data_IF_610668700476
#
_entry.id   IF_610668700476
#
_cell.length_a   1.000
_cell.length_b   1.000
_cell.length_c   1.000
_cell.angle_alpha   90.00
_cell.angle_beta   90.00
_cell.angle_gamma   90.00
#
_symmetry.space_group_name_H-M   'P 1'
#
loop_
_entity.id
_entity.type
_entity.pdbx_description
1 polymer ?
#
# COMPACT_ATOMS: atom_id res chain seq x y z
N UNK A 1 -12.86 -12.51 -13.49
CA UNK A 1 -13.64 -11.93 -12.67
C UNK A 1 -12.88 -10.85 -12.44
N UNK A 2 -13.03 -9.33 -12.63
CA UNK A 2 -11.94 -8.27 -11.86
C UNK A 2 -12.28 -8.20 -10.61
N UNK A 3 -11.20 -8.41 -10.24
CA UNK A 3 -11.04 -7.39 -8.41
C UNK A 3 -10.16 -6.67 -8.49
N UNK A 4 -10.29 -5.88 -7.49
CA UNK A 4 -9.16 -4.82 -7.15
C UNK A 4 -8.81 -4.89 -5.48
N UNK A 5 -7.64 -5.30 -5.49
CA UNK A 5 -6.66 -5.53 -4.61
C UNK A 5 -6.17 -4.38 -4.38
N UNK A 6 -6.76 -4.03 -2.72
CA UNK A 6 -6.80 -2.82 -1.68
C UNK A 6 -5.40 -2.84 -0.99
N UNK A 7 -3.92 -1.95 -1.64
CA UNK A 7 -2.77 -1.64 -0.47
C UNK A 7 -3.10 -0.56 -0.20
N UNK A 8 -3.96 -0.52 0.88
CA UNK A 8 -3.86 0.36 1.77
C UNK A 8 -2.69 0.97 2.38
N UNK A 9 -2.68 2.25 3.22
CA UNK A 9 -1.80 2.73 4.12
C UNK A 9 -1.61 1.73 5.61
N UNK A 10 -0.83 1.59 6.47
CA UNK A 10 -1.17 1.07 8.11
C UNK A 10 -2.18 2.30 8.53
N UNK A 11 -3.21 1.17 8.60
CA UNK A 11 -4.81 2.15 9.61
C UNK A 11 -4.13 2.68 10.98
N UNK A 12 -4.26 3.97 11.19
CA UNK A 12 -3.90 4.11 12.67
C UNK A 12 -4.79 5.09 13.09
N UNK A 13 -5.49 4.80 14.08
CA UNK A 13 -6.96 5.32 14.96
C UNK A 13 -7.02 6.84 14.94
N UNK A 14 -5.65 7.25 15.01
CA UNK A 14 -5.01 8.38 15.74
C UNK A 14 -4.60 9.51 13.91
N UNK A 15 -5.08 8.69 13.09
CA UNK A 15 -4.45 9.16 11.75
C UNK A 15 -5.33 8.83 10.68
N UNK A 16 -5.07 9.95 9.36
CA UNK A 16 -6.00 10.04 8.65
C UNK A 16 -6.16 8.91 7.70
N UNK A 17 -5.44 7.85 7.89
CA UNK A 17 -4.97 6.77 6.93
C UNK A 17 -5.81 5.31 7.35
N UNK A 18 -7.07 5.41 8.56
CA UNK A 18 -7.57 4.91 8.88
C UNK A 18 -8.77 5.41 8.27
N UNK A 19 -9.27 6.65 8.70
CA UNK A 19 -10.19 7.71 7.74
C UNK A 19 -10.44 7.04 6.06
N UNK A 20 -8.93 7.04 5.56
CA UNK A 20 -9.18 6.85 3.92
C UNK A 20 -9.55 5.34 3.77
N UNK A 21 -9.12 4.61 4.19
CA UNK A 21 -9.53 3.14 4.42
C UNK A 21 -10.82 3.00 4.48
N UNK A 22 -11.68 3.49 5.61
CA UNK A 22 -13.17 3.61 5.71
C UNK A 22 -13.80 4.03 4.29
N UNK A 23 -13.39 5.64 3.82
CA UNK A 23 -14.00 6.38 2.76
C UNK A 23 -13.53 5.48 1.57
N UNK A 24 -12.58 4.85 1.25
CA UNK A 24 -12.17 4.27 -0.06
C UNK A 24 -13.22 2.72 0.03
N UNK A 25 -13.35 2.28 1.31
CA UNK A 25 -14.13 1.15 1.13
C UNK A 25 -15.76 1.17 1.18
N UNK A 26 -15.89 2.39 1.33
CA UNK A 26 -17.12 3.05 1.31
C UNK A 26 -17.67 3.34 -0.30
N UNK A 27 -16.46 3.60 -0.80
CA UNK A 27 -16.99 4.28 -2.44
C UNK A 27 -17.02 2.74 -3.15
N UNK A 28 -16.13 1.83 -3.21
CA UNK A 28 -15.95 0.31 -3.74
C UNK A 28 -17.25 -0.11 -3.57
N UNK A 29 -18.22 -0.08 -2.41
CA UNK A 29 -19.33 -0.61 -2.07
C UNK A 29 -20.12 -0.27 -2.56
N UNK A 30 -20.16 1.82 -2.77
CA UNK A 30 -21.24 2.18 -3.37
C UNK A 30 -21.46 1.64 -4.55
N UNK A 31 -20.27 1.64 -5.38
CA UNK A 31 -19.93 1.49 -6.94
C UNK A 31 -19.71 -0.01 -7.03
N UNK A 32 -20.08 -1.18 -6.48
CA UNK A 32 -20.18 -2.66 -6.52
C UNK A 32 -18.96 -2.98 -6.53
N UNK A 33 -17.97 -2.39 -6.54
CA UNK A 33 -16.36 -2.66 -6.86
C UNK A 33 -16.03 -4.15 -6.31
N UNK A 34 -15.96 -5.08 -6.82
CA UNK A 34 -15.14 -6.53 -6.14
C UNK A 34 -13.62 -5.71 -5.66
N UNK A 35 -13.67 -6.22 -4.28
CA UNK A 35 -12.20 -5.49 -3.56
C UNK A 35 -12.23 -6.73 -2.76
N UNK A 36 -10.81 -6.51 -2.39
CA UNK A 36 -10.22 -7.66 -1.66
C UNK A 36 -9.25 -6.36 -0.42
N UNK A 37 -8.97 -6.19 0.59
CA UNK A 37 -7.95 -5.36 1.51
C UNK A 37 -7.22 -6.58 1.91
N UNK A 38 -5.79 -6.08 1.17
CA UNK A 38 -4.24 -6.60 1.74
C UNK A 38 -3.56 -6.21 2.70
N UNK A 39 -3.99 -6.92 3.98
CA UNK A 39 -3.91 -6.08 5.27
C UNK A 39 -1.95 -6.69 5.60
N UNK A 40 -1.17 -5.47 5.75
CA UNK A 40 -0.34 -5.99 6.42
C UNK A 40 -0.11 -6.47 7.90
N UNK A 41 0.73 -6.83 8.64
CA UNK A 41 1.22 -7.06 9.86
C UNK A 41 1.58 -5.77 10.43
N UNK A 42 0.84 -5.47 11.68
CA UNK A 42 1.23 -4.37 12.43
C UNK A 42 2.59 -4.74 13.72
N UNK A 43 3.29 -4.19 14.24
CA UNK A 43 4.27 -4.30 15.11
C UNK A 43 3.44 -4.16 16.43
N UNK A 44 3.10 -5.33 17.40
CA UNK A 44 2.65 -4.80 18.77
C UNK A 44 3.59 -3.52 19.16
N UNK A 45 3.07 -2.22 19.57
CA UNK A 45 3.51 -1.11 19.71
C UNK A 45 2.75 -0.47 20.63
N UNK A 46 2.49 -0.88 21.68
CA UNK A 46 1.68 0.30 23.14
C UNK A 46 1.96 1.63 23.11
N UNK A 47 2.54 2.20 21.46
CA UNK A 47 3.34 3.68 21.70
C UNK A 47 1.89 4.40 20.99
N UNK A 48 1.50 4.89 21.85
CA UNK A 48 0.12 5.96 21.72
C UNK A 48 1.21 6.96 20.75
N UNK A 49 1.01 7.06 19.36
CA UNK A 49 1.10 8.22 18.70
C UNK A 49 0.65 9.39 19.14
N UNK A 50 2.16 10.52 19.41
CA UNK A 50 1.41 11.55 20.01
C UNK A 50 1.53 12.33 18.88
N UNK A 51 0.74 13.59 18.75
CA UNK A 51 0.33 14.53 18.31
C UNK A 51 1.72 15.03 17.72
N UNK A 52 1.66 15.36 16.44
CA UNK A 52 2.81 15.87 15.61
C UNK A 52 4.40 14.79 15.48
N UNK A 53 4.16 13.62 16.16
CA UNK A 53 4.95 12.68 15.73
C UNK A 53 5.01 12.20 14.23
N UNK A 54 6.06 12.18 13.46
CA UNK A 54 6.16 11.38 12.47
C UNK A 54 5.79 10.53 12.77
N UNK A 55 4.94 9.27 11.87
CA UNK A 55 5.01 7.88 12.09
C UNK A 55 6.25 6.81 12.33
N UNK A 56 6.37 6.04 13.03
CA UNK A 56 6.91 5.13 13.12
C UNK A 56 7.54 4.74 12.29
N UNK A 57 8.19 4.49 11.80
CA UNK A 57 9.12 3.96 10.33
C UNK A 57 9.46 2.73 10.41
N UNK A 58 9.66 1.94 11.70
CA UNK A 58 9.81 0.52 11.43
C UNK A 58 8.45 -0.32 11.84
N UNK A 59 7.80 0.81 11.90
CA UNK A 59 6.11 -0.29 12.06
C UNK A 59 5.52 -0.15 10.63
N UNK A 60 5.65 1.30 9.96
CA UNK A 60 5.03 1.45 8.71
C UNK A 60 5.75 0.40 7.43
N UNK A 61 7.16 0.60 7.49
CA UNK A 61 8.14 -0.46 6.60
C UNK A 61 7.67 -1.86 7.17
N UNK A 62 7.23 -3.08 8.18
CA UNK A 62 7.00 -4.29 8.34
C UNK A 62 5.91 -4.06 8.42
N UNK A 63 4.84 -3.17 8.69
CA UNK A 63 3.34 -3.93 7.50
C UNK A 63 3.26 -3.27 6.11
N UNK A 64 4.06 -2.71 5.55
CA UNK A 64 4.21 -2.60 4.07
C UNK A 64 5.14 -3.72 3.61
N UNK A 65 5.75 -3.92 4.04
CA UNK A 65 6.61 -5.22 3.77
C UNK A 65 5.83 -6.96 3.55
N UNK A 66 5.41 -6.41 4.43
CA UNK A 66 4.15 -8.46 5.24
C UNK A 66 2.85 -7.72 4.57
N UNK A 67 2.47 -6.32 4.08
CA UNK A 67 1.54 -6.71 3.04
C UNK A 67 1.49 -6.72 1.65
N UNK A 68 2.68 -6.59 0.94
CA UNK A 68 3.78 -6.65 -0.17
C UNK A 68 4.10 -8.48 -0.35
N UNK A 69 4.56 -8.92 0.69
CA UNK A 69 4.79 -10.41 0.59
C UNK A 69 3.56 -11.15 0.95
N UNK A 70 2.15 -10.94 1.07
CA UNK A 70 1.24 -11.52 1.74
C UNK A 70 0.94 -11.18 -0.15
N UNK A 71 0.69 -10.08 -0.87
CA UNK A 71 0.44 -9.77 -2.60
C UNK A 71 0.92 -11.34 -3.80
N UNK A 72 2.12 -11.19 -3.26
CA UNK A 72 3.58 -11.84 -3.88
C UNK A 72 2.58 -13.81 -3.71
N UNK A 73 2.90 -13.51 -2.54
CA UNK A 73 1.72 -15.22 -2.35
C UNK A 73 0.21 -15.32 -3.21
N UNK A 74 -0.17 -14.69 -3.55
CA UNK A 74 -1.70 -14.40 -3.88
C UNK A 74 -1.33 -14.68 -5.29
N UNK A 75 -0.13 -13.59 -5.86
CA UNK A 75 0.12 -14.05 -7.07
C UNK A 75 0.71 -15.30 -7.25
N UNK A 76 1.60 -16.20 -6.58
CA UNK A 76 2.23 -17.10 -6.79
C UNK A 76 1.20 -18.08 -6.41
N UNK A 77 -0.49 -17.76 -6.08
CA UNK A 77 -1.57 -19.42 -5.60
C UNK A 77 -2.22 -18.40 -7.16
N UNK A 78 -2.18 -17.97 -8.45
CA UNK A 78 -2.60 -17.77 -9.39
C UNK A 78 -4.37 -16.51 -8.94
N UNK A 79 -4.28 -16.63 -7.76
CA UNK A 79 -5.63 -15.83 -7.57
C UNK A 79 -5.72 -14.20 -7.85
N UNK A 80 -4.74 -13.90 -7.88
CA UNK A 80 -4.17 -12.34 -8.59
C UNK A 80 -4.00 -12.43 -10.25
N UNK A 81 -4.91 -11.97 -11.14
CA UNK A 81 -5.02 -12.36 -12.82
C UNK A 81 -4.98 -10.90 -13.57
N UNK A 82 -4.31 -11.30 -14.70
CA UNK A 82 -4.51 -10.06 -15.85
C UNK A 82 -5.31 -9.46 -15.97
N UNK A 83 -6.57 -9.64 -15.57
CA UNK A 83 -7.83 -9.25 -15.03
C UNK A 83 -8.37 -7.73 -13.94
N UNK A 84 -7.52 -8.36 -13.20
CA UNK A 84 -7.13 -7.73 -11.67
C UNK A 84 -6.76 -6.26 -12.16
N UNK A 85 -6.87 -5.78 -11.10
CA UNK A 85 -6.38 -4.03 -10.32
C UNK A 85 -5.54 -4.38 -9.26
N UNK A 86 -4.28 -3.99 -9.06
CA UNK A 86 -3.71 -3.92 -8.03
C UNK A 86 -3.56 -2.03 -7.33
N UNK A 87 -4.10 -1.62 -6.36
CA UNK A 87 -4.21 -0.55 -5.94
C UNK A 87 -3.38 0.25 -5.06
N UNK A 88 -2.35 0.85 -5.13
CA UNK A 88 -1.48 1.28 -4.18
C UNK A 88 -1.71 2.72 -3.50
N UNK A 89 -2.42 2.82 -2.22
CA UNK A 89 -2.69 4.13 -1.47
C UNK A 89 -1.79 5.31 -1.57
N UNK A 90 -0.55 4.94 -1.75
CA UNK A 90 0.29 6.15 -1.59
C UNK A 90 2.12 5.15 -2.52
N UNK A 91 2.35 6.08 -3.32
CA UNK A 91 3.91 5.95 -4.02
C UNK A 91 4.63 5.75 -3.12
N UNK A 92 5.08 6.35 -1.95
CA UNK A 92 6.38 5.88 -1.47
C UNK A 92 6.08 4.62 0.02
N UNK A 93 5.24 3.57 -0.10
CA UNK A 93 5.06 2.49 0.48
C UNK A 93 6.39 1.76 0.69
N UNK A 94 6.96 1.58 1.78
CA UNK A 94 8.27 0.71 1.43
C UNK A 94 8.12 -0.61 0.48
N UNK A 95 9.32 -0.88 -0.03
CA UNK A 95 8.93 -2.45 -1.08
C UNK A 95 8.51 -2.38 -2.51
N UNK A 96 7.63 -0.83 -2.25
CA UNK A 96 6.79 -0.68 -3.66
C UNK A 96 7.89 -0.94 -4.82
N UNK A 97 9.01 -0.44 -4.91
CA UNK A 97 10.04 -0.84 -5.91
C UNK A 97 10.83 -1.97 -6.12
N UNK A 98 10.56 -3.42 -5.66
CA UNK A 98 10.58 -4.47 -5.96
C UNK A 98 9.50 -4.90 -7.05
N UNK A 99 8.43 -4.38 -7.00
CA UNK A 99 7.23 -4.37 -7.80
C UNK A 99 8.09 -4.62 -9.33
N UNK A 100 8.47 -4.08 -10.40
CA UNK A 100 9.28 -4.06 -11.06
C UNK A 100 9.80 -5.76 -11.47
N UNK A 101 10.19 -5.72 -10.93
CA UNK A 101 11.53 -7.09 -10.19
C UNK A 101 10.40 -8.51 -10.31
N UNK A 102 9.11 -8.64 -9.41
CA UNK A 102 8.33 -9.26 -9.41
C UNK A 102 7.46 -9.73 -10.56
N UNK A 103 7.21 -8.37 -11.96
CA UNK A 103 5.93 -8.69 -12.51
C UNK A 103 6.66 -9.07 -13.59
N UNK A 104 8.12 -8.44 -13.82
CA UNK A 104 9.24 -8.91 -14.72
C UNK A 104 9.11 -10.90 -14.87
N UNK A 105 8.81 -11.42 -14.01
CA UNK A 105 8.84 -12.83 -14.07
C UNK A 105 7.51 -13.04 -14.20
N UNK A 106 6.31 -12.53 -14.74
CA UNK A 106 5.30 -12.76 -15.44
C UNK A 106 5.23 -11.97 -16.61
N UNK A 107 4.77 -13.29 -17.72
CA UNK A 107 4.11 -13.15 -19.14
C UNK A 107 3.80 -11.77 -18.60
N UNK A 108 3.69 -10.55 -20.33
CA UNK A 108 3.31 -9.00 -19.80
C UNK A 108 1.42 -9.32 -20.14
N UNK A 109 1.34 -10.60 -20.94
CA UNK A 109 -0.63 -10.61 -21.00
C UNK A 109 -1.03 -11.25 -19.83
N UNK A 110 -0.39 -11.34 -18.76
CA UNK A 110 -0.58 -12.23 -17.76
C UNK A 110 -0.78 -11.43 -16.38
N UNK A 111 0.01 -9.84 -16.73
CA UNK A 111 -0.15 -9.03 -15.80
C UNK A 111 -1.08 -8.60 -14.82
N UNK A 112 -1.14 -8.20 -14.08
CA UNK A 112 -2.51 -7.40 -13.32
C UNK A 112 -1.85 -5.54 -13.75
N UNK A 113 -3.19 -5.04 -13.67
CA UNK A 113 -3.00 -3.57 -13.96
C UNK A 113 -2.94 -2.87 -12.26
N UNK A 114 -2.30 -2.05 -12.35
CA UNK A 114 -1.31 -1.52 -11.41
C UNK A 114 -1.34 -0.11 -11.53
N UNK A 115 -2.45 0.84 -10.42
CA UNK A 115 -2.44 2.14 -10.42
C UNK A 115 -1.83 2.11 -8.72
N UNK A 116 -1.43 3.58 -8.92
CA UNK A 116 -0.64 4.14 -7.35
C UNK A 116 -0.90 5.74 -7.40
N UNK A 117 -1.63 5.64 -6.49
CA UNK A 117 -1.72 7.29 -5.56
C UNK A 117 -0.76 7.78 -5.33
N UNK A 118 -0.21 9.36 -5.57
CA UNK A 118 0.71 10.07 -5.08
C UNK A 118 -0.29 10.99 -3.77
N UNK A 119 0.06 10.75 -2.52
CA UNK A 119 -0.30 11.53 -1.29
C UNK A 119 0.51 12.42 -1.04
N UNK A 120 2.27 11.54 -0.96
CA UNK A 120 3.44 12.07 0.03
C UNK A 120 3.98 12.71 -1.34
N UNK A 121 4.94 14.24 -1.16
CA UNK A 121 5.62 14.79 -1.47
C UNK A 121 7.25 14.98 -1.49
N UNK A 122 7.74 14.37 -2.33
CA UNK A 122 9.71 14.82 -1.84
C UNK A 122 9.77 16.08 -2.16
N UNK A 123 8.91 17.07 -2.90
CA UNK A 123 9.59 18.43 -2.66
C UNK A 123 9.15 19.05 -1.68
N UNK A 124 8.80 18.82 -0.94
CA UNK A 124 8.45 19.43 0.35
C UNK A 124 8.86 19.30 1.56
N UNK A 125 9.64 19.76 1.80
CA UNK A 125 10.60 20.15 3.28
C UNK A 125 10.13 19.43 4.55
N UNK A 126 8.82 19.91 4.44
CA UNK A 126 8.11 19.30 6.21
C UNK A 126 7.71 17.97 5.57
N UNK A 127 7.24 17.48 4.66
CA UNK A 127 6.66 15.82 4.10
C UNK A 127 7.62 14.90 4.43
N UNK A 128 7.61 14.02 5.33
CA UNK A 128 7.83 12.69 5.76
C UNK A 128 8.40 12.00 4.74
N UNK A 129 8.55 11.64 3.35
CA UNK A 129 9.35 11.32 2.03
C UNK A 129 10.11 12.51 2.32
N UNK A 130 10.36 13.54 2.59
CA UNK A 130 11.80 14.68 2.35
C UNK A 130 12.58 14.07 3.51
N UNK A 131 12.01 14.48 4.91
CA UNK A 131 12.82 14.24 6.02
C UNK A 131 13.12 12.66 6.13
N UNK A 132 12.65 11.60 5.46
CA UNK A 132 13.04 10.51 5.91
C UNK A 132 14.05 9.52 4.69
N UNK A 133 14.09 10.84 3.59
CA UNK A 133 15.17 10.66 2.49
C UNK A 133 14.96 9.72 1.57
N UNK A 134 13.57 9.18 1.50
CA UNK A 134 12.66 7.91 0.52
C UNK A 134 12.85 8.71 -0.72
N UNK A 135 13.04 10.01 -1.08
CA UNK A 135 13.21 10.30 -2.60
C UNK A 135 14.10 9.61 -3.24
N UNK A 136 15.18 9.67 -2.07
CA UNK A 136 16.75 9.29 -3.00
C UNK A 136 16.63 7.99 -3.47
N UNK A 137 16.19 7.41 -3.43
CA UNK A 137 15.48 5.62 -3.64
C UNK A 137 14.83 5.47 -4.63
N UNK A 138 14.08 6.19 -4.79
CA UNK A 138 12.89 6.31 -6.03
C UNK A 138 13.15 7.22 -7.09
#
# INVERSE_FOLDING_TARGET
MRKLWYMGLEPYKARYTLQLQDWNESVFECRNIDYEFVQGDTLDTDQAIVTGQVLDAHGRTYYSMTQLAKLVKLMKQGQVTNEDVIYFEDMFTPGIESLPYILNQIDAQHRPRIFVRCLAQSIDPDDFVHVWGMSQWM
#
